data_IF_540477885488
#
_entry.id   IF_540477885488
#
_cell.length_a   1.000
_cell.length_b   1.000
_cell.length_c   1.000
_cell.angle_alpha   90.00
_cell.angle_beta   90.00
_cell.angle_gamma   90.00
#
_symmetry.space_group_name_H-M   'P 1'
#
loop_
_entity.id
_entity.type
_entity.pdbx_description
1 polymer ?
#
# COMPACT_ATOMS: atom_id res chain seq x y z
N UNK A 1 2.09 -7.28 -9.92
CA UNK A 1 1.34 -6.20 -9.14
C UNK A 1 1.40 -6.16 -7.84
N UNK A 2 0.90 -4.86 -6.86
CA UNK A 2 0.67 -4.47 -5.27
C UNK A 2 -0.53 -4.94 -4.88
N UNK A 3 -0.59 -5.32 -3.61
CA UNK A 3 -1.36 -6.56 -3.02
C UNK A 3 -2.01 -5.43 -2.16
N UNK A 4 -1.65 -4.02 -1.75
CA UNK A 4 -2.01 -2.60 -0.89
C UNK A 4 -3.75 -2.62 -0.71
N UNK A 5 -3.84 -2.50 -1.54
CA UNK A 5 -5.88 -2.94 -1.20
C UNK A 5 -6.26 -3.92 -0.44
N UNK A 6 -5.80 -5.32 -0.66
CA UNK A 6 -6.16 -6.33 -0.22
C UNK A 6 -5.91 -6.49 1.56
N UNK A 7 -4.60 -5.94 1.62
CA UNK A 7 -4.04 -5.63 3.08
C UNK A 7 -4.74 -4.75 4.01
N UNK A 8 -5.36 -3.79 3.29
CA UNK A 8 -5.97 -2.49 3.81
C UNK A 8 -7.20 -3.11 4.15
N UNK A 9 -8.05 -3.98 3.20
CA UNK A 9 -9.59 -4.67 3.73
C UNK A 9 -9.54 -5.49 4.31
N UNK A 10 -7.94 -6.41 4.44
CA UNK A 10 -7.55 -7.44 5.98
C UNK A 10 -7.95 -6.37 7.12
N UNK A 11 -7.27 -5.86 7.19
CA UNK A 11 -7.28 -4.78 8.60
C UNK A 11 -8.37 -3.68 8.70
N UNK A 12 -9.09 -3.47 8.23
CA UNK A 12 -10.28 -2.51 8.37
C UNK A 12 -9.73 -1.45 8.07
N UNK A 13 -8.56 -1.02 7.34
CA UNK A 13 -8.12 0.48 7.42
C UNK A 13 -8.73 1.37 6.64
N UNK A 14 -8.82 2.75 6.36
CA UNK A 14 -9.14 3.62 5.23
C UNK A 14 -8.05 4.30 4.56
N UNK A 15 -8.22 4.08 3.37
CA UNK A 15 -7.01 4.54 2.51
C UNK A 15 -6.74 6.35 3.05
N UNK A 16 -7.53 7.21 3.71
CA UNK A 16 -7.76 8.06 4.19
C UNK A 16 -6.79 8.18 5.27
N UNK A 17 -6.61 7.26 5.96
CA UNK A 17 -5.45 6.92 7.56
C UNK A 17 -4.26 6.40 6.95
N UNK A 18 -4.28 5.83 5.78
CA UNK A 18 -2.72 5.41 5.18
C UNK A 18 -2.22 6.72 4.39
N UNK A 19 -3.41 7.48 3.92
CA UNK A 19 -2.83 9.22 3.55
C UNK A 19 -2.35 9.77 4.56
N UNK A 20 -2.73 9.40 5.83
CA UNK A 20 -2.51 10.73 6.76
C UNK A 20 -1.36 9.90 7.17
N UNK A 21 -0.99 8.87 7.66
CA UNK A 21 0.11 8.32 8.30
C UNK A 21 1.42 8.55 6.98
N UNK A 22 0.79 8.43 6.03
CA UNK A 22 2.65 8.27 4.60
C UNK A 22 2.80 9.97 4.21
N UNK A 23 1.97 10.73 5.42
CA UNK A 23 1.99 12.47 5.29
C UNK A 23 1.88 12.51 3.43
N UNK A 24 1.14 12.28 2.22
CA UNK A 24 0.72 11.91 0.91
C UNK A 24 -0.95 12.34 0.68
N UNK A 25 -1.07 12.91 -0.28
CA UNK A 25 -2.86 13.13 -0.61
C UNK A 25 -3.10 11.45 -0.85
N UNK A 26 -4.79 11.47 -0.53
CA UNK A 26 -5.47 10.79 -0.92
C UNK A 26 -5.29 10.20 -2.31
N UNK A 27 -5.52 11.02 -3.11
CA UNK A 27 -5.30 11.00 -4.77
C UNK A 27 -3.87 9.98 -4.85
N UNK A 28 -3.24 10.21 -4.37
CA UNK A 28 -1.69 9.48 -4.38
C UNK A 28 -2.14 8.11 -3.93
N UNK A 29 -2.11 7.73 -2.61
CA UNK A 29 -2.26 6.67 -1.96
C UNK A 29 -3.88 5.49 -2.61
N UNK A 30 -4.63 6.57 -3.25
CA UNK A 30 -5.66 5.56 -3.80
C UNK A 30 -4.93 5.20 -5.52
N UNK A 31 -3.83 5.65 -6.02
CA UNK A 31 -3.17 5.61 -7.01
C UNK A 31 -2.30 4.05 -6.85
N UNK A 32 -1.76 4.26 -5.68
CA UNK A 32 -1.28 2.80 -5.56
C UNK A 32 -1.91 2.02 -4.91
N UNK A 33 -3.51 1.95 -4.18
CA UNK A 33 -4.18 1.08 -4.06
C UNK A 33 -4.73 0.77 -5.61
N UNK A 34 -5.71 1.16 -6.52
CA UNK A 34 -5.82 0.65 -7.60
C UNK A 34 -4.91 0.41 -8.77
N UNK A 35 -3.47 0.10 -7.95
CA UNK A 35 -2.61 -0.18 -8.94
C UNK A 35 -2.33 0.63 -10.41
N UNK A 36 -2.73 2.10 -10.33
CA UNK A 36 -2.35 3.19 -11.16
C UNK A 36 -1.29 3.78 -11.23
N UNK A 37 -0.52 3.92 -10.21
CA UNK A 37 0.85 3.69 -10.25
C UNK A 37 1.13 3.12 -8.80
N UNK A 38 2.65 2.57 -9.39
CA UNK A 38 3.02 1.91 -8.15
C UNK A 38 4.05 3.16 -7.21
N UNK A 39 4.00 2.06 -5.98
CA UNK A 39 5.10 3.35 -4.75
C UNK A 39 6.16 3.03 -5.52
N UNK A 40 7.18 3.35 -4.91
CA UNK A 40 8.63 3.49 -5.17
C UNK A 40 9.13 2.23 -3.79
N UNK A 41 9.94 2.01 -3.84
CA UNK A 41 10.44 0.82 -2.99
C UNK A 41 10.44 1.36 -1.44
N UNK A 42 10.99 2.51 -1.63
CA UNK A 42 11.07 2.94 -0.21
C UNK A 42 9.57 3.43 0.59
N UNK A 43 8.85 3.79 -0.72
CA UNK A 43 7.33 4.01 0.12
C UNK A 43 6.54 2.90 0.56
N UNK A 44 6.84 1.58 -0.71
CA UNK A 44 6.35 0.61 -0.22
C UNK A 44 6.89 -0.10 1.56
N UNK A 45 8.04 0.19 1.83
CA UNK A 45 8.71 0.00 2.87
C UNK A 45 7.71 0.50 4.22
N UNK A 46 7.70 1.90 3.89
CA UNK A 46 6.89 2.92 5.08
C UNK A 46 5.71 2.21 5.00
N UNK A 47 4.92 1.91 3.88
CA UNK A 47 3.64 1.46 3.95
C UNK A 47 3.69 -0.13 4.43
N UNK A 48 4.70 -0.79 4.74
CA UNK A 48 5.07 -2.24 5.25
C UNK A 48 5.09 -1.92 7.24
N UNK A 49 5.31 -0.62 7.08
CA UNK A 49 5.87 -0.50 8.63
C UNK A 49 4.69 -0.14 9.45
N UNK A 50 3.91 1.04 8.41
CA UNK A 50 2.37 1.70 8.91
C UNK A 50 1.27 0.53 9.04
N UNK A 51 1.95 -0.34 8.09
CA UNK A 51 0.62 -1.18 8.27
C UNK A 51 0.74 -2.31 9.15
N UNK A 52 2.11 -2.54 9.61
CA UNK A 52 2.86 -3.50 10.28
C UNK A 52 2.44 -4.94 9.95
N UNK A 53 3.72 -5.39 8.22
CA UNK A 53 2.95 -6.38 7.67
C UNK A 53 4.51 -6.57 7.11
N UNK A 54 5.13 -7.55 6.57
CA UNK A 54 5.78 -8.15 6.22
C UNK A 54 5.94 -6.98 4.23
N UNK A 55 6.95 -6.79 3.80
CA UNK A 55 6.93 -6.11 2.02
C UNK A 55 6.61 -7.31 1.49
N UNK A 56 6.82 -8.47 1.30
CA UNK A 56 6.42 -9.19 0.43
C UNK A 56 5.15 -9.55 0.21
N UNK A 57 4.62 -9.40 1.15
CA UNK A 57 2.85 -9.64 1.52
C UNK A 57 2.03 -7.88 0.89
N UNK A 58 2.97 -7.07 0.38
CA UNK A 58 2.42 -5.69 -0.39
C UNK A 58 2.62 -6.16 -1.68
N UNK A 59 3.39 -7.16 -2.47
CA UNK A 59 3.92 -7.88 -3.63
C UNK A 59 2.95 -9.08 -3.81
N UNK A 60 2.33 -8.57 -4.87
CA UNK A 60 2.37 -10.07 -5.89
C UNK A 60 3.31 -11.17 -6.40
N UNK A 61 3.37 -12.49 -6.10
CA UNK A 61 3.96 -13.19 -6.26
C UNK A 61 3.31 -14.11 -7.67
N UNK A 62 3.61 -13.11 -8.72
CA UNK A 62 3.68 -13.09 -10.34
C UNK A 62 5.03 -13.96 -10.51
N UNK A 63 4.64 -15.30 -10.85
CA UNK A 63 5.66 -16.27 -11.02
C UNK A 63 5.27 -16.22 -12.67
N UNK A 64 6.05 -15.40 -13.65
CA UNK A 64 6.27 -15.46 -14.68
C UNK A 64 6.67 -16.58 -15.13
#
# INVERSE_FOLDING_TARGET
MNRIKEILDKKGIKQTWLAEQLGKSYNMVNGYVKNRRQPTLEVLFEIARILDVEVKELINEEKK
#
